data_IF_847003104601
#
_entry.id   IF_847003104601
#
_cell.length_a   1.000
_cell.length_b   1.000
_cell.length_c   1.000
_cell.angle_alpha   90.00
_cell.angle_beta   90.00
_cell.angle_gamma   90.00
#
_symmetry.space_group_name_H-M   'P 1'
#
loop_
_entity.id
_entity.type
_entity.pdbx_description
1 polymer ?
#
# COMPACT_ATOMS: atom_id res chain seq x y z
N UNK A 1 17.70 16.92 -2.76
CA UNK A 1 16.96 17.55 -1.91
C UNK A 1 15.90 17.98 -3.03
N UNK A 2 14.41 17.67 -3.07
CA UNK A 2 13.73 18.74 -4.20
C UNK A 2 13.04 19.77 -2.81
N UNK A 3 12.95 20.71 -3.25
CA UNK A 3 13.05 22.54 -2.91
C UNK A 3 11.62 22.74 -2.03
N UNK A 4 11.52 22.40 -0.83
CA UNK A 4 10.18 22.32 -0.21
C UNK A 4 9.42 23.50 -0.61
N UNK A 5 9.80 24.32 -0.83
CA UNK A 5 9.22 25.84 -1.16
C UNK A 5 8.68 25.63 -2.95
N UNK A 6 9.11 24.60 -3.60
CA UNK A 6 8.88 24.56 -4.90
C UNK A 6 7.54 23.87 -5.02
N UNK A 7 7.04 22.42 -3.70
CA UNK A 7 6.60 21.95 -3.54
C UNK A 7 5.16 23.06 -2.52
N UNK A 8 5.37 24.01 -1.80
CA UNK A 8 4.58 24.44 -1.21
C UNK A 8 3.37 25.69 -2.40
N UNK A 9 4.51 26.15 -2.96
CA UNK A 9 3.98 27.21 -4.12
C UNK A 9 3.17 26.35 -5.21
N UNK A 10 3.49 25.49 -5.75
CA UNK A 10 2.60 24.52 -6.80
C UNK A 10 1.40 24.18 -5.90
N UNK A 11 1.09 23.86 -4.61
CA UNK A 11 -0.46 23.22 -3.89
C UNK A 11 -0.87 24.46 -3.39
N UNK A 12 -0.57 25.58 -3.15
CA UNK A 12 -1.31 26.72 -3.02
C UNK A 12 -2.17 27.58 -4.60
N UNK A 13 -1.08 27.13 -5.34
CA UNK A 13 -1.91 27.15 -6.71
C UNK A 13 -2.87 25.70 -7.11
N UNK A 14 -2.28 24.33 -6.78
CA UNK A 14 -3.64 23.54 -6.41
C UNK A 14 -5.04 23.89 -6.14
N UNK A 15 -5.04 24.03 -4.54
CA UNK A 15 -5.42 24.34 -4.16
C UNK A 15 -6.79 25.56 -4.26
N UNK A 16 -5.72 26.57 -4.79
CA UNK A 16 -6.71 27.61 -5.36
C UNK A 16 -7.53 27.80 -6.49
N UNK A 17 -7.28 26.40 -7.47
CA UNK A 17 -7.78 26.13 -8.81
C UNK A 17 -7.99 25.13 -8.59
N UNK A 18 -8.64 24.33 -7.56
CA UNK A 18 -9.60 23.03 -7.40
C UNK A 18 -11.24 23.19 -6.88
N UNK A 19 -11.95 23.60 -6.96
CA UNK A 19 -13.17 24.06 -6.39
C UNK A 19 -14.21 23.17 -6.45
N UNK A 20 -13.93 22.08 -6.40
CA UNK A 20 -14.71 20.54 -6.76
C UNK A 20 -14.90 19.30 -6.27
N UNK A 21 -13.42 19.42 -5.07
CA UNK A 21 -14.02 18.31 -3.68
C UNK A 21 -13.38 17.18 -4.58
N UNK A 22 -13.25 16.37 -5.36
CA UNK A 22 -13.16 15.09 -6.14
C UNK A 22 -11.38 15.03 -6.80
N UNK A 23 -11.11 14.02 -6.23
CA UNK A 23 -9.30 13.89 -6.44
C UNK A 23 -7.80 14.81 -6.41
N UNK A 24 -8.10 15.39 -5.17
CA UNK A 24 -7.28 16.34 -5.13
C UNK A 24 -5.67 15.57 -4.65
N UNK A 25 -4.65 15.40 -5.80
CA UNK A 25 -3.68 14.41 -5.54
C UNK A 25 -2.23 15.11 -5.32
N UNK A 26 -1.43 15.13 -5.05
CA UNK A 26 -0.27 15.34 -4.65
C UNK A 26 0.50 14.41 -5.10
N UNK A 27 1.03 14.86 -6.58
CA UNK A 27 1.82 13.85 -6.60
C UNK A 27 3.40 13.79 -6.60
N UNK A 28 4.27 13.03 -5.76
CA UNK A 28 6.01 13.66 -5.61
C UNK A 28 6.63 12.32 -6.49
N UNK A 29 7.11 12.82 -7.84
CA UNK A 29 7.86 12.08 -8.77
C UNK A 29 8.66 11.69 -7.94
N UNK A 30 9.68 10.72 -7.75
CA UNK A 30 11.08 10.71 -7.12
C UNK A 30 11.79 9.93 -8.40
N UNK A 31 12.48 10.54 -9.07
CA UNK A 31 13.31 10.96 -9.99
C UNK A 31 14.69 9.88 -9.88
N UNK A 32 15.03 9.66 -8.52
CA UNK A 32 16.27 8.63 -8.29
C UNK A 32 15.87 6.89 -8.24
N UNK A 33 16.52 6.19 -9.54
CA UNK A 33 16.28 4.80 -9.82
C UNK A 33 17.67 4.64 -9.21
N UNK A 34 18.39 4.55 -8.76
CA UNK A 34 19.73 4.15 -8.44
C UNK A 34 19.93 4.13 -6.88
N UNK A 35 18.98 4.18 -5.93
CA UNK A 35 19.35 4.38 -4.31
C UNK A 35 18.06 3.10 -3.94
N UNK A 36 18.30 2.60 -2.95
CA UNK A 36 17.54 1.61 -2.68
C UNK A 36 16.05 1.85 -2.25
N UNK A 37 15.99 3.35 -1.41
CA UNK A 37 15.36 3.87 -0.43
C UNK A 37 14.93 5.09 -1.81
N UNK A 38 13.58 5.50 -1.98
CA UNK A 38 13.00 6.18 -2.47
C UNK A 38 12.35 6.96 -1.36
N UNK A 39 12.42 8.25 -0.73
CA UNK A 39 12.36 8.84 0.30
C UNK A 39 11.59 10.62 -0.15
N UNK A 40 10.64 10.75 0.46
CA UNK A 40 9.76 12.14 0.37
C UNK A 40 9.53 12.41 1.57
N UNK A 41 10.22 13.98 1.66
CA UNK A 41 10.10 14.35 3.34
C UNK A 41 8.65 15.92 3.26
N UNK A 42 8.03 15.70 3.80
CA UNK A 42 7.24 16.47 4.05
C UNK A 42 6.98 16.89 5.48
N UNK A 43 6.86 18.36 5.80
CA UNK A 43 6.72 19.00 7.14
C UNK A 43 5.34 19.04 7.92
N UNK A 44 5.41 18.93 8.80
CA UNK A 44 3.82 18.21 9.49
C UNK A 44 2.72 19.43 10.00
N UNK A 45 3.05 20.67 9.59
CA UNK A 45 2.11 22.06 9.16
C UNK A 45 1.85 21.67 7.74
N UNK A 46 2.73 21.49 6.91
CA UNK A 46 1.97 21.13 5.69
C UNK A 46 1.36 19.82 5.25
N UNK A 47 1.17 18.81 5.94
CA UNK A 47 0.43 17.61 5.89
C UNK A 47 -0.90 17.73 6.57
N UNK A 48 -0.82 18.91 7.54
CA UNK A 48 -1.65 19.27 8.25
C UNK A 48 -2.67 20.40 7.41
N UNK A 49 -1.98 20.94 6.46
CA UNK A 49 -3.09 21.41 5.06
C UNK A 49 -3.47 20.52 4.30
N UNK A 50 -2.76 19.35 4.29
CA UNK A 50 -3.85 18.49 2.85
C UNK A 50 -4.33 17.63 3.89
N UNK A 51 -4.39 17.11 5.15
CA UNK A 51 -5.84 16.91 5.71
C UNK A 51 -7.09 17.85 5.97
N UNK A 52 -6.56 18.89 5.81
CA UNK A 52 -7.48 19.86 6.45
C UNK A 52 -8.56 19.68 4.63
N UNK A 53 -7.27 20.05 3.76
CA UNK A 53 -7.87 20.13 2.19
C UNK A 53 -8.95 19.03 1.40
N UNK A 54 -8.51 17.83 2.27
CA UNK A 54 -9.02 16.38 1.61
C UNK A 54 -7.88 16.40 0.23
N UNK A 55 -6.35 16.22 0.66
CA UNK A 55 -6.33 15.88 -0.68
C UNK A 55 -5.36 14.48 -0.31
N UNK A 56 -5.11 14.01 -1.21
CA UNK A 56 -4.17 12.51 -1.01
C UNK A 56 -3.03 12.87 -1.57
N UNK A 57 -2.03 12.50 -0.75
CA UNK A 57 -0.45 11.75 -1.44
C UNK A 57 0.27 11.17 -2.14
N UNK A 58 0.63 11.13 -3.32
CA UNK A 58 1.02 10.32 -4.24
C UNK A 58 2.60 10.25 -4.35
N UNK A 59 3.26 9.25 -3.52
CA UNK A 59 5.07 9.16 -4.20
C UNK A 59 5.07 8.20 -5.23
N UNK A 60 5.39 8.87 -6.12
CA UNK A 60 5.69 7.84 -7.37
C UNK A 60 7.33 7.56 -7.68
N UNK A 61 7.87 5.78 -7.98
CA UNK A 61 8.93 5.77 -8.31
C UNK A 61 9.34 4.75 -9.04
N UNK A 62 9.56 4.59 -10.37
CA UNK A 62 9.36 3.62 -11.26
C UNK A 62 8.22 2.92 -11.97
N UNK A 63 7.81 1.78 -11.49
CA UNK A 63 7.26 0.88 -11.58
C UNK A 63 6.50 1.06 -10.31
N UNK A 64 5.85 1.64 -9.35
CA UNK A 64 5.45 1.66 -8.24
C UNK A 64 5.33 3.05 -7.67
N UNK A 65 3.68 3.13 -6.88
CA UNK A 65 3.41 4.60 -6.81
C UNK A 65 2.17 4.33 -5.55
N UNK A 66 2.79 4.86 -4.15
CA UNK A 66 2.10 5.09 -2.81
C UNK A 66 1.19 6.26 -3.09
N UNK A 67 -0.40 6.10 -2.64
CA UNK A 67 -1.58 6.56 -2.35
C UNK A 67 -1.51 6.67 -1.33
N UNK A 68 -1.62 7.56 -0.94
CA UNK A 68 -1.90 7.66 1.32
C UNK A 68 -3.03 8.92 1.11
N UNK A 69 -4.20 9.15 1.58
CA UNK A 69 -5.01 10.02 1.85
C UNK A 69 -4.17 10.76 2.98
N UNK A 70 -4.41 12.07 3.03
CA UNK A 70 -3.64 13.08 3.96
C UNK A 70 -4.40 12.81 5.26
N UNK A 71 -5.39 12.54 5.44
CA UNK A 71 -6.16 12.10 6.67
C UNK A 71 -5.84 10.85 7.66
N UNK A 72 -5.00 10.12 6.82
CA UNK A 72 -4.29 9.00 7.70
C UNK A 72 -3.17 9.30 8.48
N UNK A 73 -2.12 10.72 7.47
CA UNK A 73 -1.67 10.76 8.54
C UNK A 73 -1.50 11.16 9.89
N UNK A 74 -2.93 11.65 10.46
CA UNK A 74 -3.60 12.19 11.64
C UNK A 74 -3.04 12.93 12.22
N UNK A 75 -1.70 13.99 11.75
CA UNK A 75 -0.66 14.70 12.46
C UNK A 75 -0.80 15.10 13.45
N UNK A 76 -1.69 16.26 14.05
CA UNK A 76 -1.99 16.59 15.08
C UNK A 76 -1.96 15.22 16.29
N UNK A 77 -2.20 14.15 15.99
CA UNK A 77 -2.12 13.01 16.75
C UNK A 77 -0.73 12.48 16.87
N UNK A 78 0.12 12.12 16.02
CA UNK A 78 1.47 12.62 15.45
C UNK A 78 1.87 13.44 16.95
N UNK A 79 1.42 14.96 16.23
CA UNK A 79 2.68 15.62 17.40
C UNK A 79 2.66 15.55 18.58
N UNK A 80 1.34 15.19 19.41
CA UNK A 80 1.07 15.29 20.77
C UNK A 80 2.10 13.61 21.22
N UNK A 81 1.84 12.57 20.18
CA UNK A 81 2.82 11.33 21.07
C UNK A 81 4.28 11.95 20.76
N UNK A 82 4.60 12.40 20.43
CA UNK A 82 5.44 13.33 20.20
C UNK A 82 6.21 14.23 20.60
N UNK A 83 5.38 14.70 21.73
CA UNK A 83 5.70 15.42 22.68
C UNK A 83 5.42 17.17 22.12
N UNK A 84 4.51 17.50 20.98
CA UNK A 84 4.55 19.00 20.68
C UNK A 84 3.40 19.21 20.71
N UNK A 85 3.35 20.42 20.63
CA UNK A 85 2.17 21.25 20.38
C UNK A 85 1.97 21.53 18.89
N UNK A 86 0.65 21.94 18.36
CA UNK A 86 0.19 22.09 16.87
C UNK A 86 1.12 23.21 16.76
N UNK A 87 1.01 24.52 17.01
CA UNK A 87 1.94 25.62 16.59
C UNK A 87 3.52 25.07 16.34
N UNK A 88 3.84 24.13 16.68
CA UNK A 88 5.50 23.27 16.38
C UNK A 88 5.05 22.38 15.15
N UNK A 89 4.32 22.01 14.45
CA UNK A 89 4.16 20.62 13.19
C UNK A 89 4.95 20.95 12.50
N UNK A 90 6.19 22.48 12.05
CA UNK A 90 6.72 22.73 11.07
C UNK A 90 8.41 21.83 11.62
N UNK A 91 8.53 21.70 13.17
CA UNK A 91 9.26 20.69 13.74
C UNK A 91 9.23 19.61 13.15
N UNK A 92 8.12 19.09 12.84
CA UNK A 92 8.29 17.30 12.45
C UNK A 92 8.09 17.17 10.65
N UNK A 93 8.98 16.11 10.73
CA UNK A 93 9.81 15.51 9.49
C UNK A 93 8.71 14.12 9.24
N UNK A 94 7.86 14.34 8.36
CA UNK A 94 7.32 13.12 8.10
C UNK A 94 7.66 12.45 6.76
N UNK A 95 8.02 11.45 7.16
CA UNK A 95 9.02 10.43 5.42
C UNK A 95 8.36 9.60 5.18
N UNK A 96 8.01 9.58 3.53
CA UNK A 96 7.25 9.12 3.08
C UNK A 96 8.13 7.99 2.34
N UNK A 97 8.19 6.57 2.46
CA UNK A 97 9.49 5.46 1.84
C UNK A 97 8.71 4.67 1.11
N UNK A 98 9.57 4.78 -0.19
CA UNK A 98 9.25 3.16 -0.51
C UNK A 98 10.85 2.87 -0.87
N UNK A 99 11.03 1.89 -0.46
CA UNK A 99 12.27 0.62 -0.27
C UNK A 99 12.00 -0.59 -0.98
N UNK A 100 13.42 -0.48 -2.25
CA UNK A 100 13.18 -2.20 -2.64
C UNK A 100 14.22 -2.99 -1.30
N UNK A 101 13.63 -4.04 -1.76
CA UNK A 101 14.18 -4.78 -0.46
C UNK A 101 15.48 -5.95 -0.68
N UNK A 102 16.62 -5.65 -0.17
CA UNK A 102 17.89 -6.56 0.01
C UNK A 102 17.05 -7.95 -0.69
N UNK A 103 18.24 -8.58 -1.38
CA UNK A 103 18.18 -9.92 -2.29
C UNK A 103 17.77 -11.05 -1.31
N UNK A 104 18.28 -11.32 -0.26
CA UNK A 104 18.52 -12.33 1.04
C UNK A 104 16.81 -12.25 1.49
N UNK A 105 16.13 -11.01 1.22
CA UNK A 105 14.74 -10.57 1.94
C UNK A 105 13.47 -11.49 0.50
N UNK A 106 13.95 -10.81 -0.22
CA UNK A 106 13.46 -11.54 -1.64
C UNK A 106 13.43 -12.84 -1.90
N UNK A 107 14.53 -13.44 -1.52
CA UNK A 107 14.80 -14.94 -1.45
C UNK A 107 14.16 -15.97 -0.36
N UNK A 108 13.62 -15.15 0.64
CA UNK A 108 13.07 -15.73 1.80
C UNK A 108 11.97 -15.64 1.47
N UNK A 109 10.90 -14.72 1.07
CA UNK A 109 10.33 -14.42 0.28
C UNK A 109 9.17 -15.31 -0.68
N UNK A 110 10.30 -15.56 -1.42
CA UNK A 110 9.85 -16.67 -2.78
C UNK A 110 9.83 -18.01 -1.91
N UNK A 111 10.56 -18.87 -1.06
CA UNK A 111 11.03 -19.90 -0.56
C UNK A 111 9.38 -19.90 0.00
N UNK A 112 8.97 -19.32 0.83
CA UNK A 112 7.70 -19.22 1.60
C UNK A 112 6.31 -18.83 0.90
N UNK A 113 6.31 -18.15 -0.48
CA UNK A 113 5.55 -18.50 -1.29
C UNK A 113 5.47 -19.49 -2.15
N UNK A 114 6.70 -19.99 -2.33
CA UNK A 114 7.06 -22.05 -3.02
C UNK A 114 6.45 -22.98 -2.38
N UNK A 115 6.35 -22.66 -0.66
CA UNK A 115 5.61 -23.76 -0.07
C UNK A 115 4.59 -23.41 0.33
N UNK A 116 3.85 -22.35 -0.42
CA UNK A 116 2.36 -22.30 -0.19
C UNK A 116 2.04 -22.59 -2.09
N UNK A 117 2.81 -23.22 -2.76
CA UNK A 117 2.31 -23.54 -3.92
C UNK A 117 2.09 -22.14 -5.16
N UNK A 118 2.54 -21.27 -4.28
CA UNK A 118 2.31 -20.00 -5.02
C UNK A 118 3.79 -18.83 -5.37
N UNK A 119 3.38 -17.99 -6.50
CA UNK A 119 4.49 -17.56 -7.17
C UNK A 119 4.26 -16.30 -7.16
N UNK A 120 5.46 -15.62 -6.67
CA UNK A 120 5.55 -13.94 -6.60
C UNK A 120 6.14 -13.44 -8.02
N UNK A 121 4.89 -12.84 -8.44
CA UNK A 121 4.75 -12.31 -10.39
C UNK A 121 5.71 -10.78 -10.39
N UNK A 122 5.51 -9.85 -8.83
CA UNK A 122 6.03 -8.87 -8.33
C UNK A 122 6.82 -9.15 -7.52
N UNK A 123 7.62 -7.89 -7.73
CA UNK A 123 9.43 -7.87 -6.87
C UNK A 123 8.78 -7.67 -5.76
N UNK A 124 8.99 -7.78 -4.31
CA UNK A 124 8.24 -7.15 -2.71
C UNK A 124 8.72 -6.02 -2.79
N UNK A 125 8.38 -5.22 -2.28
CA UNK A 125 8.52 -3.90 -1.98
C UNK A 125 7.79 -3.47 -0.66
N UNK A 126 8.69 -2.74 0.30
CA UNK A 126 8.77 -2.01 1.28
C UNK A 126 7.78 -0.80 0.85
N UNK A 127 6.58 -0.23 1.68
CA UNK A 127 6.25 1.02 1.95
C UNK A 127 6.31 1.36 3.90
N UNK A 128 6.72 2.41 4.24
CA UNK A 128 6.92 2.75 5.29
C UNK A 128 6.51 4.61 5.53
N UNK A 129 5.98 4.96 6.40
CA UNK A 129 5.81 6.60 7.19
C UNK A 129 6.05 6.78 8.17
N UNK A 130 6.52 7.50 8.24
CA UNK A 130 7.80 7.68 9.47
C UNK A 130 8.04 9.07 9.87
N UNK A 131 6.99 9.47 11.21
CA UNK A 131 7.37 11.30 11.65
C UNK A 131 7.93 11.28 12.42
N UNK A 132 9.24 12.11 11.99
CA UNK A 132 10.31 12.53 13.58
C UNK A 132 10.41 13.78 13.80
N UNK A 133 10.97 14.12 15.20
CA UNK A 133 11.56 15.23 15.55
C UNK A 133 12.64 15.66 16.47
N UNK A 134 13.52 16.58 15.81
CA UNK A 134 14.61 16.14 16.34
C UNK A 134 14.41 17.50 17.29
N UNK A 135 15.07 17.34 19.03
CA UNK A 135 14.63 18.32 20.25
C UNK A 135 16.13 19.03 20.13
N UNK A 136 15.64 20.51 20.73
CA UNK A 136 17.25 21.39 20.78
C UNK A 136 18.44 20.23 21.18
N UNK A 137 18.36 19.82 22.50
CA UNK A 137 19.51 18.33 23.12
C UNK A 137 20.16 17.23 21.88
N UNK A 138 19.96 17.83 20.61
CA UNK A 138 19.67 16.81 19.45
C UNK A 138 19.04 15.49 19.72
N UNK A 139 18.54 15.33 20.57
CA UNK A 139 17.95 13.54 20.84
C UNK A 139 16.78 14.36 19.32
N UNK A 140 17.01 12.69 18.91
CA UNK A 140 15.33 12.55 17.82
C UNK A 140 14.38 11.37 18.39
N UNK A 141 13.10 11.61 18.33
CA UNK A 141 12.12 10.97 18.73
C UNK A 141 11.49 10.70 17.16
N UNK A 142 10.74 9.50 16.92
CA UNK A 142 9.94 9.20 15.81
C UNK A 142 8.77 7.99 16.05
N UNK A 143 8.29 8.37 14.98
CA UNK A 143 6.70 7.64 15.32
C UNK A 143 6.31 7.04 14.29
N UNK A 144 6.34 5.81 13.93
CA UNK A 144 5.69 4.96 12.82
C UNK A 144 3.87 5.21 12.59
N UNK A 145 3.82 5.89 11.44
CA UNK A 145 2.47 5.99 10.86
C UNK A 145 1.88 4.28 9.83
N UNK A 146 1.58 3.38 10.80
CA UNK A 146 1.57 2.34 10.03
C UNK A 146 0.02 1.75 10.30
N UNK A 147 -0.54 2.47 10.66
CA UNK A 147 -2.33 1.91 10.78
C UNK A 147 -3.30 2.61 10.67
N UNK A 148 -4.43 2.47 9.43
CA UNK A 148 -4.85 3.55 8.82
C UNK A 148 -6.71 3.18 8.80
N UNK A 149 -7.64 4.35 9.05
CA UNK A 149 -9.16 3.92 8.99
C UNK A 149 -9.33 3.85 7.66
N UNK A 150 -8.54 4.27 6.55
CA UNK A 150 -9.39 3.97 5.15
C UNK A 150 -8.05 3.50 4.19
N UNK A 151 -8.34 2.38 3.08
CA UNK A 151 -7.56 1.98 2.08
C UNK A 151 -6.34 2.94 1.98
N UNK A 152 -5.22 2.64 2.13
CA UNK A 152 -4.35 3.15 1.14
C UNK A 152 -4.04 2.37 -0.15
N UNK A 153 -3.66 2.82 -1.13
CA UNK A 153 -3.12 2.45 -2.36
C UNK A 153 -1.82 2.01 -2.75
N UNK A 154 -1.44 0.97 -3.13
CA UNK A 154 -0.09 0.63 -3.54
C UNK A 154 -0.10 0.39 -5.46
N UNK A 155 0.26 1.61 -5.98
CA UNK A 155 -0.24 0.71 -7.20
C UNK A 155 1.16 0.22 -7.82
N UNK A 156 1.37 -1.30 -8.64
CA UNK A 156 2.41 -1.93 -8.72
C UNK A 156 2.30 -2.04 -10.27
N UNK A 157 3.00 -1.57 -11.35
CA UNK A 157 3.07 -1.93 -12.90
C UNK A 157 4.07 -3.05 -12.98
N UNK A 158 3.27 -3.87 -13.55
CA UNK A 158 3.79 -5.67 -14.00
C UNK A 158 4.63 -5.52 -14.74
N UNK A 159 5.77 -6.42 -14.59
CA UNK A 159 6.90 -6.36 -15.02
C UNK A 159 6.36 -6.67 -16.64
N UNK A 160 6.80 -6.24 -17.66
CA UNK A 160 7.15 -6.75 -18.92
C UNK A 160 7.40 -8.32 -18.94
N UNK A 161 6.88 -9.14 -19.31
CA UNK A 161 6.67 -10.52 -19.87
C UNK A 161 5.78 -11.31 -18.69
N UNK A 162 5.61 -11.03 -17.79
CA UNK A 162 4.71 -11.66 -16.55
C UNK A 162 3.77 -11.83 -17.77
N UNK A 163 2.85 -13.16 -17.54
CA UNK A 163 1.51 -13.12 -17.87
C UNK A 163 0.57 -12.61 -17.58
N UNK A 164 -0.91 -11.80 -18.25
CA UNK A 164 -1.94 -11.70 -16.88
C UNK A 164 -2.55 -12.61 -16.73
N UNK A 165 -2.73 -13.65 -16.89
CA UNK A 165 -3.65 -14.63 -16.37
C UNK A 165 -2.91 -14.86 -15.15
N UNK A 166 -1.52 -15.18 -14.62
CA UNK A 166 -1.16 -14.96 -13.59
C UNK A 166 -1.02 -13.87 -12.47
N UNK A 167 -1.65 -12.78 -12.91
CA UNK A 167 -1.69 -11.57 -11.83
C UNK A 167 -3.29 -11.82 -10.89
N UNK A 168 -3.34 -12.47 -9.73
CA UNK A 168 -4.13 -12.91 -9.04
C UNK A 168 -4.57 -11.82 -8.02
N UNK A 169 -3.82 -11.74 -6.82
CA UNK A 169 -3.66 -10.65 -5.83
C UNK A 169 -2.99 -10.12 -5.38
N UNK A 170 -2.83 -8.94 -4.90
CA UNK A 170 -1.85 -8.70 -3.77
C UNK A 170 -1.67 -9.03 -2.74
N UNK A 171 -0.40 -9.19 -1.98
CA UNK A 171 -0.19 -9.80 -1.18
C UNK A 171 0.53 -8.75 0.24
N UNK A 172 0.80 -9.33 1.68
CA UNK A 172 1.22 -8.56 2.50
C UNK A 172 2.01 -9.39 3.52
N UNK A 173 3.16 -9.69 3.60
CA UNK A 173 4.38 -9.95 4.21
C UNK A 173 3.85 -9.43 6.16
N UNK A 174 3.47 -10.94 6.99
CA UNK A 174 3.26 -10.81 8.06
C UNK A 174 4.84 -10.48 9.01
N UNK A 175 4.51 -10.00 10.39
CA UNK A 175 6.31 -10.12 11.19
C UNK A 175 6.41 -11.54 11.45
N UNK A 176 5.48 -12.63 11.44
CA UNK A 176 6.18 -13.92 11.51
C UNK A 176 6.65 -14.48 10.23
N UNK A 177 6.81 -13.93 8.97
CA UNK A 177 7.34 -14.45 7.76
C UNK A 177 5.80 -15.47 6.85
N UNK A 178 4.64 -15.00 7.59
CA UNK A 178 3.29 -15.41 6.91
C UNK A 178 3.30 -14.26 5.85
N UNK A 179 2.15 -14.70 4.95
CA UNK A 179 1.60 -13.46 4.04
C UNK A 179 -0.01 -13.70 4.35
N UNK A 180 -0.35 -12.69 3.94
CA UNK A 180 -2.10 -12.43 3.92
C UNK A 180 -2.37 -11.84 2.81
N UNK A 181 -3.71 -12.00 1.75
CA UNK A 181 -4.46 -11.51 0.86
C UNK A 181 -4.30 -9.99 1.11
N UNK A 182 -4.69 -8.94 0.53
CA UNK A 182 -5.24 -8.12 0.62
C UNK A 182 -6.23 -7.37 -0.90
N UNK A 183 -6.86 -6.71 -0.49
CA UNK A 183 -8.38 -6.30 -1.45
C UNK A 183 -7.22 -5.54 -2.62
N UNK A 184 -7.70 -6.13 -4.01
CA UNK A 184 -6.53 -5.77 -5.27
C UNK A 184 -7.24 -5.94 -6.24
N UNK A 185 -7.22 -4.86 -7.23
CA UNK A 185 -7.56 -4.32 -7.88
C UNK A 185 -6.78 -4.57 -9.43
N UNK A 186 -6.88 -5.56 -10.36
CA UNK A 186 -6.23 -5.55 -11.50
C UNK A 186 -6.72 -4.96 -12.50
N UNK A 187 -5.75 -3.79 -13.11
CA UNK A 187 -6.38 -3.32 -14.52
C UNK A 187 -5.31 -2.91 -15.11
N UNK A 188 -5.65 -3.02 -16.82
CA UNK A 188 -5.22 -2.27 -17.57
C UNK A 188 -4.75 -0.85 -18.26
N UNK A 189 -3.78 -0.58 -18.58
CA UNK A 189 -3.65 0.82 -18.61
C UNK A 189 -2.62 1.17 -19.35
N UNK A 190 -2.74 2.21 -21.20
CA UNK A 190 -1.85 2.22 -22.24
C UNK A 190 -0.89 0.94 -22.44
N UNK A 191 -1.93 -0.55 -22.51
CA UNK A 191 -1.13 -1.36 -22.62
C UNK A 191 -0.44 -2.36 -21.62
N UNK A 192 -0.06 -1.60 -20.60
CA UNK A 192 0.79 -2.60 -19.13
C UNK A 192 -0.34 -3.06 -18.53
N UNK A 193 0.15 -3.74 -17.80
CA UNK A 193 -0.92 -4.18 -16.77
C UNK A 193 -0.22 -3.84 -15.08
N UNK A 194 -1.23 -3.07 -14.08
CA UNK A 194 -1.05 -3.25 -13.29
C UNK A 194 -1.64 -4.24 -11.83
N UNK A 195 -1.23 -4.23 -10.87
CA UNK A 195 -2.14 -4.37 -9.40
C UNK A 195 -2.34 -2.93 -8.26
N UNK A 196 -3.18 -3.09 -7.81
CA UNK A 196 -3.15 -2.03 -7.12
C UNK A 196 -3.85 -2.77 -6.14
N UNK A 197 -2.97 -3.04 -5.02
CA UNK A 197 -3.51 -3.63 -3.32
C UNK A 197 -3.91 -2.60 -2.62
N UNK A 198 -4.79 -2.62 -1.71
CA UNK A 198 -5.18 -1.98 -1.01
C UNK A 198 -5.01 -2.20 0.78
N UNK A 199 -4.20 -1.47 1.05
CA UNK A 199 -4.02 -2.13 3.15
C UNK A 199 -4.37 -1.14 3.92
N UNK A 200 -4.84 -1.55 4.74
CA UNK A 200 -4.87 -0.47 6.09
C UNK A 200 -3.44 -0.57 6.58
N UNK A 201 -2.56 -0.66 6.76
CA UNK A 201 -1.41 -0.78 7.19
C UNK A 201 0.16 -0.72 6.65
N UNK A 202 1.30 -0.16 7.30
CA UNK A 202 2.61 -0.65 5.90
C UNK A 202 3.14 -1.99 6.51
N UNK A 203 3.76 -2.42 5.73
CA UNK A 203 4.91 -3.36 5.44
C UNK A 203 5.25 -3.57 3.87
N UNK A 204 5.34 -5.03 3.88
CA UNK A 204 6.34 -5.80 2.56
C UNK A 204 5.01 -5.94 1.74
N UNK A 205 4.99 -5.55 0.52
CA UNK A 205 3.79 -5.87 -0.19
C UNK A 205 4.67 -6.37 -1.64
N UNK A 206 3.29 -7.52 -2.32
CA UNK A 206 3.59 -8.29 -3.34
C UNK A 206 2.54 -8.45 -4.09
N UNK A 207 2.93 -9.05 -5.22
CA UNK A 207 1.60 -9.76 -6.11
C UNK A 207 1.62 -11.16 -6.39
N UNK A 208 1.33 -12.12 -6.34
CA UNK A 208 0.90 -13.70 -6.81
C UNK A 208 -0.04 -14.16 -7.61
N UNK A 209 0.89 -14.89 -8.16
CA UNK A 209 0.19 -16.47 -8.96
C UNK A 209 -0.01 -16.83 -8.06
N UNK A 210 -1.71 -17.79 -7.65
CA UNK A 210 -1.82 -19.42 -7.07
C UNK A 210 -2.86 -19.64 -7.28
N UNK A 211 -2.98 -20.76 -8.35
CA UNK A 211 -4.08 -21.36 -8.99
C UNK A 211 -4.40 -22.28 -7.93
N UNK A 212 -5.69 -22.03 -7.71
CA UNK A 212 -6.04 -22.85 -6.88
C UNK A 212 -7.48 -23.61 -7.15
N UNK A 213 -7.59 -24.82 -7.19
CA UNK A 213 -9.48 -25.59 -7.65
C UNK A 213 -9.62 -26.27 -6.35
N UNK A 214 -11.08 -25.56 -6.07
CA UNK A 214 -11.48 -26.25 -5.44
C UNK A 214 -12.97 -27.44 -6.01
N UNK A 215 -12.14 -28.85 -5.24
CA UNK A 215 -13.04 -29.82 -5.73
C UNK A 215 -14.58 -29.99 -5.81
N UNK A 216 -15.06 -29.82 -4.40
CA UNK A 216 -16.39 -29.98 -3.94
C UNK A 216 -17.30 -28.68 -4.96
N UNK A 217 -17.25 -28.15 -5.79
CA UNK A 217 -17.52 -26.85 -6.94
C UNK A 217 -16.90 -27.40 -8.11
N UNK A 218 -16.52 -28.49 -8.75
CA UNK A 218 -15.99 -29.02 -10.03
C UNK A 218 -17.43 -28.78 -10.87
N UNK A 219 -18.48 -29.35 -10.39
CA UNK A 219 -19.80 -29.57 -11.30
C UNK A 219 -20.75 -28.41 -10.68
N UNK A 220 -20.46 -27.70 -9.89
CA UNK A 220 -21.32 -26.91 -8.97
C UNK A 220 -21.39 -25.03 -9.91
N UNK A 221 -22.46 -24.86 -9.95
CA UNK A 221 -22.76 -23.31 -10.49
C UNK A 221 -21.69 -21.97 -9.74
N UNK A 222 -21.10 -21.91 -8.57
CA UNK A 222 -20.43 -21.73 -7.84
C UNK A 222 -18.49 -21.47 -8.67
N UNK A 223 -18.31 -22.66 -9.28
CA UNK A 223 -17.43 -23.02 -9.45
C UNK A 223 -16.12 -22.01 -9.70
N UNK A 224 -16.27 -21.43 -10.71
CA UNK A 224 -15.51 -20.01 -11.31
C UNK A 224 -15.51 -19.38 -9.80
N UNK A 225 -16.63 -18.99 -9.28
CA UNK A 225 -16.43 -17.72 -8.19
C UNK A 225 -15.52 -18.19 -7.26
N UNK A 226 -15.86 -19.76 -6.40
CA UNK A 226 -14.96 -20.19 -5.54
C UNK A 226 -13.85 -20.29 -6.32
N UNK A 227 -13.52 -20.57 -6.98
CA UNK A 227 -11.64 -20.64 -7.24
C UNK A 227 -11.22 -19.55 -7.77
N UNK A 228 -11.82 -18.24 -8.24
CA UNK A 228 -11.17 -17.53 -8.17
C UNK A 228 -11.03 -16.73 -6.64
N UNK A 229 -12.31 -16.77 -5.77
CA UNK A 229 -11.70 -16.60 -4.66
C UNK A 229 -10.49 -17.17 -3.90
N UNK A 230 -10.44 -18.51 -3.80
CA UNK A 230 -9.66 -19.42 -3.12
C UNK A 230 -8.17 -19.02 -4.11
N UNK A 231 -8.38 -19.24 -5.39
CA UNK A 231 -6.97 -18.01 -6.22
C UNK A 231 -6.61 -17.01 -5.37
N UNK A 232 -7.14 -16.49 -4.84
CA UNK A 232 -7.17 -14.91 -4.18
C UNK A 232 -6.86 -15.38 -2.93
N UNK A 233 -6.94 -16.23 -2.46
CA UNK A 233 -6.62 -16.71 -0.87
C UNK A 233 -8.00 -15.96 -0.04
N UNK A 234 -8.78 -16.18 -0.41
CA UNK A 234 -9.83 -15.59 0.03
C UNK A 234 -10.29 -16.52 1.21
N UNK A 235 -10.48 -17.97 0.49
CA UNK A 235 -10.94 -19.12 1.14
C UNK A 235 -9.46 -19.64 1.60
N UNK A 236 -9.54 -19.44 3.31
CA UNK A 236 -8.70 -19.78 4.19
C UNK A 236 -8.22 -21.97 3.76
N UNK A 237 -9.19 -22.24 3.89
CA UNK A 237 -9.55 -23.89 3.45
C UNK A 237 -10.54 -24.30 2.05
N UNK A 238 -9.41 -24.50 1.35
CA UNK A 238 -10.37 -24.71 -0.27
C UNK A 238 -10.75 -26.11 0.15
N UNK A 239 -10.00 -27.05 0.72
CA UNK A 239 -10.17 -28.22 0.29
C UNK A 239 -11.43 -28.75 1.25
N UNK A 240 -11.56 -28.20 2.25
CA UNK A 240 -12.75 -28.19 2.81
C UNK A 240 -13.97 -27.42 2.81
N UNK A 241 -14.11 -26.84 1.60
CA UNK A 241 -14.93 -26.00 1.37
C UNK A 241 -16.53 -26.80 0.72
N UNK A 242 -17.42 -26.59 1.41
CA UNK A 242 -18.58 -27.06 1.40
C UNK A 242 -20.09 -26.41 -0.02
N UNK A 243 -20.14 -25.94 -0.75
CA UNK A 243 -20.39 -25.05 -1.26
C UNK A 243 -22.06 -24.83 -1.02
N UNK A 244 -22.80 -26.01 -0.73
CA UNK A 244 -24.56 -25.98 -0.07
C UNK A 244 -24.51 -26.69 1.26
N UNK A 245 -23.70 -25.91 2.23
CA UNK A 245 -23.80 -25.63 3.42
C UNK A 245 -24.05 -23.81 3.78
N UNK A 246 -24.95 -23.46 4.15
CA UNK A 246 -25.31 -22.37 5.27
C UNK A 246 -23.98 -22.19 6.04
N UNK A 247 -23.10 -21.31 5.34
CA UNK A 247 -21.49 -20.81 5.81
C UNK A 247 -22.12 -19.67 6.83
N UNK A 248 -23.39 -19.67 7.63
CA UNK A 248 -23.06 -18.46 8.88
C UNK A 248 -22.00 -18.19 9.28
N UNK A 249 -21.56 -17.27 8.79
CA UNK A 249 -20.49 -16.12 9.51
C UNK A 249 -19.12 -15.65 8.68
N UNK A 250 -18.94 -15.95 7.75
CA UNK A 250 -17.64 -15.19 7.09
C UNK A 250 -17.57 -15.18 5.67
N UNK A 251 -18.32 -15.27 4.65
CA UNK A 251 -18.49 -15.11 3.27
C UNK A 251 -18.64 -13.82 3.57
N UNK A 252 -19.54 -12.66 4.02
CA UNK A 252 -20.38 -11.70 3.78
C UNK A 252 -19.51 -10.17 4.20
N UNK A 253 -18.82 -10.30 5.08
CA UNK A 253 -18.37 -9.46 5.47
C UNK A 253 -17.02 -8.80 4.87
N UNK A 254 -16.33 -8.96 3.67
CA UNK A 254 -15.17 -8.23 3.10
C UNK A 254 -15.16 -7.84 1.79
N UNK A 255 -16.76 -8.12 0.82
CA UNK A 255 -16.73 -7.82 -0.21
C UNK A 255 -18.12 -7.20 -0.34
N UNK A 256 -18.78 -6.91 -0.12
CA UNK A 256 -20.00 -5.42 -0.24
C UNK A 256 -19.90 -4.39 0.53
#
# INVERSE_FOLDING_TARGET
>A
MQDNKAVESKIDDAIKNNTTGTGNVIQVPVADTKSEVAKVELTGDFVKKLEESTFDVSVKRDNVEYVIPAEEFTISKVAENLGLKEKKLADIKVEVKITKLDEKVVDKYNEVAKANVAELVFPPVQFEIVAKTTKTDGTTKEQSINKFSNYEERVMKIPAGVDPSKIKTGIVFNADGTYSHVPTEVYQKDSEWYAKPNSLTNSDYSVVWNPVTVKSVENHWSKDAVNDMASRLVIFNPEGFEPNKANESRFCRVYC
#
